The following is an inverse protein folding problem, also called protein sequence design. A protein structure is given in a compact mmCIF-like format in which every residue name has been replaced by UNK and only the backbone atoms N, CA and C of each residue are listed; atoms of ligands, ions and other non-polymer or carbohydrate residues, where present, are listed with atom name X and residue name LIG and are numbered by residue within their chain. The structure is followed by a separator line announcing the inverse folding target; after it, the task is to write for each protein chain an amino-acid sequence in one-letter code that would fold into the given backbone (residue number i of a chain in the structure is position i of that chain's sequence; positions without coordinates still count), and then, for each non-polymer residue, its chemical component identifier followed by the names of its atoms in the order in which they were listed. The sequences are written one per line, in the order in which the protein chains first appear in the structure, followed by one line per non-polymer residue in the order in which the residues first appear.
data_IF_462004578365
#
_entry.id   IF_462004578365
#
_cell.length_a   1.000
_cell.length_b   1.000
_cell.length_c   1.000
_cell.angle_alpha   90.00
_cell.angle_beta   90.00
_cell.angle_gamma   90.00
#
_symmetry.space_group_name_H-M   'P 1'
#
loop_
_entity.id
_entity.type
_entity.pdbx_description
1 polymer ?
#
# COMPACT_ATOMS: atom_id res chain seq x y z
N UNK A 1 24.62 -31.57 21.52
CA UNK A 1 24.70 -31.22 19.96
C UNK A 1 22.95 -31.56 19.82
N UNK A 2 22.46 -32.55 20.13
CA UNK A 2 21.05 -32.85 19.27
C UNK A 2 19.96 -31.34 19.91
N UNK A 3 20.15 -30.57 20.76
CA UNK A 3 19.58 -29.80 21.77
C UNK A 3 19.89 -28.57 21.01
N UNK A 4 21.62 -28.68 20.90
CA UNK A 4 22.18 -27.00 20.05
C UNK A 4 21.90 -27.14 18.88
N UNK A 5 21.64 -27.74 18.26
CA UNK A 5 21.57 -28.09 16.13
C UNK A 5 19.48 -27.61 16.47
N UNK A 6 18.72 -27.97 17.45
CA UNK A 6 17.61 -27.83 17.28
C UNK A 6 17.49 -26.11 17.91
N UNK A 7 18.32 -25.85 18.81
CA UNK A 7 18.12 -24.06 19.11
C UNK A 7 18.76 -23.66 17.93
N UNK A 8 19.49 -23.73 17.46
CA UNK A 8 20.39 -22.85 16.00
C UNK A 8 18.88 -23.04 14.73
N UNK A 9 18.68 -24.31 14.51
CA UNK A 9 17.26 -24.46 13.43
C UNK A 9 15.97 -23.53 14.10
N UNK A 10 15.61 -23.50 15.05
CA UNK A 10 14.66 -22.59 15.67
C UNK A 10 15.18 -21.37 15.59
N UNK A 11 16.19 -20.66 15.87
CA UNK A 11 16.68 -19.54 15.38
C UNK A 11 16.84 -19.11 14.13
N UNK A 12 16.95 -19.86 13.47
CA UNK A 12 17.23 -19.67 12.17
C UNK A 12 16.00 -19.54 11.22
N UNK A 13 14.51 -20.02 11.82
CA UNK A 13 13.69 -20.42 11.59
C UNK A 13 13.02 -18.89 11.79
N UNK A 14 13.36 -18.71 13.01
CA UNK A 14 12.83 -17.16 13.38
C UNK A 14 13.49 -15.87 12.60
N UNK A 15 14.71 -16.25 12.59
CA UNK A 15 15.46 -14.98 11.92
C UNK A 15 14.87 -14.84 10.40
N UNK A 16 14.31 -15.77 9.83
CA UNK A 16 14.05 -15.88 8.42
C UNK A 16 12.20 -15.12 8.30
N UNK A 17 11.27 -15.26 9.34
CA UNK A 17 10.31 -15.45 9.46
C UNK A 17 10.19 -13.33 9.77
N UNK A 18 11.26 -12.96 10.86
CA UNK A 18 11.67 -11.70 11.35
C UNK A 18 12.56 -10.86 9.72
N UNK A 19 13.29 -11.45 8.85
CA UNK A 19 13.38 -10.81 7.98
C UNK A 19 12.37 -10.21 6.99
N UNK A 20 11.71 -11.41 6.78
CA UNK A 20 10.40 -11.49 5.97
C UNK A 20 9.37 -10.04 5.99
N UNK A 21 9.09 -10.10 7.72
CA UNK A 21 8.47 -9.32 8.65
C UNK A 21 8.28 -8.12 8.19
N UNK A 22 9.94 -8.20 8.87
CA UNK A 22 10.61 -6.32 8.51
C UNK A 22 10.43 -6.16 6.90
N UNK A 23 10.76 -6.77 6.05
CA UNK A 23 11.03 -6.42 4.55
C UNK A 23 9.62 -5.82 3.89
N UNK A 24 8.47 -6.59 4.47
CA UNK A 24 7.13 -5.95 4.42
C UNK A 24 6.55 -4.84 5.43
N UNK A 25 7.14 -4.54 6.34
CA UNK A 25 6.93 -2.94 7.05
C UNK A 25 7.50 -2.11 5.92
N UNK A 26 8.92 -2.22 5.64
CA UNK A 26 9.73 -1.57 4.78
C UNK A 26 9.46 -0.85 3.66
N UNK A 27 8.77 -1.83 3.09
CA UNK A 27 7.83 -1.95 1.82
C UNK A 27 6.69 -1.41 1.90
N UNK A 28 6.01 -0.84 3.25
CA UNK A 28 4.80 -0.23 2.84
C UNK A 28 5.47 1.36 3.45
N UNK A 29 6.58 1.09 4.35
CA UNK A 29 7.00 2.59 4.37
C UNK A 29 7.74 3.26 3.05
N UNK A 30 8.31 2.86 2.46
CA UNK A 30 8.49 2.90 0.92
C UNK A 30 7.84 3.13 0.02
N UNK A 31 6.76 2.48 -0.08
CA UNK A 31 5.38 2.75 -1.02
C UNK A 31 4.62 3.90 -0.53
N UNK A 32 4.38 4.13 0.64
CA UNK A 32 3.80 5.17 1.22
C UNK A 32 4.48 6.72 1.10
N UNK A 33 5.30 6.38 1.45
CA UNK A 33 6.57 7.98 1.19
C UNK A 33 6.79 7.84 -0.14
N UNK A 34 7.25 7.13 -1.15
CA UNK A 34 7.49 7.89 -2.12
C UNK A 34 6.20 7.80 -3.57
N UNK A 35 5.51 7.35 -3.10
CA UNK A 35 3.89 7.29 -4.25
C UNK A 35 3.61 9.08 -3.70
N UNK A 36 3.15 9.12 -2.55
CA UNK A 36 2.39 10.29 -2.05
C UNK A 36 3.33 11.52 -2.36
N UNK A 37 4.93 11.24 -1.77
CA UNK A 37 5.86 12.50 -2.32
C UNK A 37 5.63 13.11 -3.61
N UNK A 38 5.75 11.78 -4.42
CA UNK A 38 5.78 11.95 -6.19
C UNK A 38 4.60 12.75 -6.45
N UNK A 39 3.17 12.40 -6.28
CA UNK A 39 2.24 13.04 -6.22
C UNK A 39 2.04 14.20 -5.92
N UNK A 40 2.34 14.45 -4.52
CA UNK A 40 2.45 16.01 -3.95
C UNK A 40 3.44 16.84 -4.50
N UNK A 41 4.72 16.67 -5.03
CA UNK A 41 5.56 17.39 -5.73
C UNK A 41 4.71 17.63 -7.30
N UNK A 42 4.34 16.80 -8.13
CA UNK A 42 3.64 16.92 -8.71
C UNK A 42 2.65 17.63 -9.10
N UNK A 43 1.56 17.54 -8.22
CA UNK A 43 0.46 18.59 -7.78
C UNK A 43 0.95 20.03 -7.78
N UNK A 44 2.25 20.10 -6.72
CA UNK A 44 2.93 21.55 -6.29
C UNK A 44 3.87 22.28 -7.61
N UNK A 45 4.34 21.79 -8.36
CA UNK A 45 5.51 21.73 -9.72
C UNK A 45 3.89 22.26 -10.71
N UNK A 46 2.76 21.46 -11.10
CA UNK A 46 1.72 21.87 -11.93
C UNK A 46 1.13 22.74 -11.70
N UNK A 47 0.75 23.23 -10.53
CA UNK A 47 -0.13 24.61 -9.96
C UNK A 47 -0.15 25.77 -11.07
N UNK A 48 -1.33 25.82 -11.74
CA UNK A 48 -1.58 27.28 -12.47
C UNK A 48 -1.32 26.78 -14.26
N UNK A 49 -1.08 25.61 -14.00
CA UNK A 49 -0.41 24.76 -15.15
C UNK A 49 -1.20 24.48 -16.40
N UNK A 50 -2.61 24.23 -16.06
CA UNK A 50 -3.66 23.74 -16.40
C UNK A 50 -4.17 22.68 -16.68
N UNK A 51 -5.38 21.70 -16.18
CA UNK A 51 -5.91 20.41 -16.05
C UNK A 51 -4.63 19.50 -17.04
N UNK A 52 -5.02 19.42 -17.94
CA UNK A 52 -3.96 18.22 -18.92
C UNK A 52 -2.60 18.09 -18.48
N UNK A 53 -1.67 19.05 -18.11
CA UNK A 53 -0.64 19.00 -17.90
C UNK A 53 -0.18 18.77 -16.18
N UNK A 54 -1.32 19.23 -15.31
CA UNK A 54 -1.12 18.44 -14.11
C UNK A 54 -1.80 16.63 -14.24
N UNK A 55 -2.69 16.12 -14.99
CA UNK A 55 -2.68 15.09 -15.10
C UNK A 55 -1.54 14.18 -15.83
N UNK A 56 -1.00 14.69 -16.79
CA UNK A 56 0.13 14.26 -17.30
C UNK A 56 0.94 14.09 -16.03
N UNK A 57 1.44 15.21 -15.46
CA UNK A 57 2.27 15.01 -14.46
C UNK A 57 1.89 14.04 -13.47
N UNK A 58 0.79 14.28 -13.09
CA UNK A 58 0.26 13.05 -11.51
C UNK A 58 0.52 11.59 -12.52
N UNK A 59 0.53 11.28 -13.47
CA UNK A 59 0.45 10.09 -14.49
C UNK A 59 1.93 9.77 -14.00
N UNK A 60 2.63 10.40 -14.45
CA UNK A 60 4.59 10.13 -14.76
C UNK A 60 4.94 10.27 -13.34
N UNK A 61 4.25 10.79 -12.13
CA UNK A 61 5.03 10.72 -10.63
C UNK A 61 4.37 9.07 -10.27
N UNK A 62 3.26 8.59 -10.59
CA UNK A 62 2.30 7.53 -10.20
C UNK A 62 3.76 6.40 -10.95
N UNK A 63 3.62 6.35 -12.15
CA UNK A 63 4.79 5.25 -12.63
C UNK A 63 6.10 5.59 -12.49
N UNK A 64 6.15 6.62 -12.14
CA UNK A 64 7.88 6.81 -11.62
C UNK A 64 8.09 6.14 -10.20
N UNK A 65 6.91 6.52 -9.41
CA UNK A 65 7.09 6.02 -7.63
C UNK A 65 6.74 4.60 -7.94
N UNK A 66 6.02 3.74 -8.92
CA UNK A 66 5.60 2.18 -8.94
C UNK A 66 7.29 2.05 -9.41
N UNK A 67 7.99 2.36 -10.51
CA UNK A 67 9.36 2.22 -10.67
C UNK A 67 10.38 2.06 -9.39
N UNK A 68 10.86 3.11 -8.92
CA UNK A 68 11.46 3.54 -7.78
C UNK A 68 10.83 2.67 -6.69
N UNK A 69 9.55 2.55 -6.41
CA UNK A 69 9.40 1.54 -5.00
C UNK A 69 9.54 -0.22 -5.20
N UNK A 70 9.27 -0.09 -6.60
CA UNK A 70 9.41 -1.73 -6.84
C UNK A 70 11.33 -2.22 -6.96
N UNK A 71 11.96 -0.87 -7.51
CA UNK A 71 13.47 -1.06 -7.59
C UNK A 71 13.81 -1.21 -5.93
N UNK A 72 13.73 -0.28 -4.80
CA UNK A 72 13.84 -0.28 -3.32
C UNK A 72 13.82 -1.39 -3.04
N UNK A 73 12.62 -1.91 -3.02
CA UNK A 73 11.90 -3.60 -3.13
C UNK A 73 12.84 -4.38 -3.16
N UNK A 74 12.83 -4.33 -4.42
CA UNK A 74 13.62 -5.29 -5.24
C UNK A 74 15.26 -5.24 -4.16
N UNK A 75 15.64 -4.22 -4.25
CA UNK A 75 16.89 -4.28 -3.71
C UNK A 75 17.32 -4.53 -2.56
N UNK A 76 16.15 -4.11 -1.68
CA UNK A 76 16.17 -4.82 -0.45
C UNK A 76 16.03 -6.08 -0.49
N UNK A 77 15.07 -6.45 -0.55
CA UNK A 77 14.51 -8.01 -0.90
C UNK A 77 14.93 -9.26 -1.19
N UNK A 78 15.80 -9.00 -2.15
CA UNK A 78 16.40 -10.22 -3.08
C UNK A 78 17.16 -10.13 -2.45
N UNK A 79 18.42 -9.43 -1.69
CA UNK A 79 19.75 -9.76 -1.64
C UNK A 79 19.36 -10.49 0.04
N UNK A 80 18.16 -10.26 0.57
CA UNK A 80 18.32 -11.13 1.78
C UNK A 80 17.43 -12.46 1.52
N UNK A 81 16.54 -12.58 0.88
CA UNK A 81 15.79 -14.19 0.46
C UNK A 81 15.95 -14.94 -0.50
N UNK A 82 16.69 -14.33 -1.68
CA UNK A 82 16.55 -15.87 -2.95
C UNK A 82 15.20 -16.14 -3.64
N UNK A 83 15.67 -15.77 -4.85
CA UNK A 83 14.62 -15.86 -5.85
C UNK A 83 13.48 -16.40 -6.22
N UNK A 84 13.10 -17.56 -5.46
CA UNK A 84 12.34 -19.17 -5.92
C UNK A 84 10.79 -19.01 -5.90
N UNK A 85 9.93 -17.67 -5.53
CA UNK A 85 8.57 -18.40 -5.07
C UNK A 85 7.90 -16.69 -5.89
N UNK A 86 8.74 -15.92 -6.78
CA UNK A 86 7.89 -15.09 -6.60
C UNK A 86 7.26 -14.97 -8.35
N UNK A 87 7.34 -15.37 -8.82
CA UNK A 87 6.36 -15.32 -10.09
C UNK A 87 5.78 -15.46 -10.20
N UNK A 88 4.82 -16.82 -9.73
CA UNK A 88 3.16 -16.61 -10.26
C UNK A 88 2.02 -15.88 -9.33
N UNK A 89 2.64 -15.45 -8.10
CA UNK A 89 1.85 -14.64 -6.95
C UNK A 89 2.07 -13.42 -7.56
N UNK A 90 3.17 -12.62 -8.68
CA UNK A 90 3.06 -11.35 -8.69
C UNK A 90 2.01 -11.01 -9.63
N UNK A 91 1.33 -11.81 -10.85
CA UNK A 91 0.42 -11.78 -11.64
C UNK A 91 -0.96 -11.70 -10.89
N UNK A 92 -1.75 -12.76 -9.38
CA UNK A 92 -2.51 -12.16 -8.79
C UNK A 92 -2.71 -11.09 -8.04
N UNK A 93 -1.38 -10.46 -7.52
CA UNK A 93 -1.26 -9.52 -7.02
C UNK A 93 -1.60 -8.15 -7.85
N UNK A 94 -0.85 -8.07 -9.08
CA UNK A 94 -1.37 -7.07 -9.87
C UNK A 94 -2.98 -7.06 -10.18
N UNK A 95 -3.77 -8.41 -10.76
CA UNK A 95 -4.90 -8.13 -10.59
C UNK A 95 -5.67 -7.80 -9.21
N UNK A 96 -5.23 -7.86 -8.30
CA UNK A 96 -6.10 -7.66 -7.05
C UNK A 96 -5.98 -6.37 -6.80
N UNK A 97 -4.85 -5.48 -7.02
CA UNK A 97 -4.52 -4.35 -6.81
C UNK A 97 -5.52 -3.59 -8.04
N UNK A 98 -5.34 -3.55 -9.36
CA UNK A 98 -5.88 -3.73 -10.66
C UNK A 98 -7.42 -3.49 -10.69
N UNK A 99 -7.96 -4.77 -10.12
CA UNK A 99 -9.79 -4.91 -10.58
C UNK A 99 -10.37 -3.68 -9.82
N UNK A 100 -10.07 -3.03 -8.48
CA UNK A 100 -10.95 -2.48 -7.96
C UNK A 100 -11.13 -1.27 -8.54
N UNK A 101 -9.91 -0.48 -9.04
CA UNK A 101 -9.48 0.56 -9.43
C UNK A 101 -10.21 0.57 -11.21
N UNK A 102 -10.23 -0.62 -12.08
CA UNK A 102 -10.61 -0.49 -13.22
C UNK A 102 -11.87 -0.28 -13.20
N UNK A 103 -12.59 -1.47 -12.39
CA UNK A 103 -13.87 -1.38 -11.89
C UNK A 103 -15.04 0.11 -11.58
N UNK A 104 -14.22 0.83 -10.79
CA UNK A 104 -14.98 1.84 -10.33
C UNK A 104 -14.51 3.16 -11.46
N UNK A 105 -13.16 3.26 -12.08
CA UNK A 105 -13.42 4.19 -12.62
C UNK A 105 -14.18 3.95 -14.23
N UNK A 106 -14.40 2.49 -14.71
CA UNK A 106 -14.81 2.06 -15.64
C UNK A 106 -16.54 2.45 -15.46
N UNK A 107 -17.10 2.33 -14.31
CA UNK A 107 -18.39 2.41 -13.78
C UNK A 107 -18.50 3.56 -13.20
N UNK A 108 -18.03 3.92 -12.25
CA UNK A 108 -18.43 5.18 -11.42
C UNK A 108 -18.72 6.24 -11.88
N UNK A 109 -17.85 6.69 -12.83
CA UNK A 109 -18.16 8.06 -13.68
C UNK A 109 -19.51 8.27 -13.74
N UNK A 110 -20.54 7.00 -14.28
CA UNK A 110 -21.94 6.68 -14.77
C UNK A 110 -22.65 6.61 -13.07
N UNK A 111 -22.41 5.85 -12.48
CA UNK A 111 -22.78 5.42 -11.45
C UNK A 111 -23.02 6.26 -9.63
N UNK A 112 -21.64 6.88 -9.96
CA UNK A 112 -21.48 7.82 -8.58
C UNK A 112 -21.26 9.54 -9.23
N UNK A 113 -22.00 10.00 -7.34
CA UNK A 113 -21.91 11.29 -7.78
C UNK A 113 -20.07 11.77 -8.00
N UNK A 114 -20.69 13.09 -8.47
CA UNK A 114 -19.15 13.70 -9.03
C UNK A 114 -18.50 14.21 -8.07
N UNK A 115 -18.68 14.57 -6.95
CA UNK A 115 -18.31 14.76 -5.72
C UNK A 115 -17.22 12.92 -4.90
N UNK A 116 -17.73 12.06 -5.61
CA UNK A 116 -16.98 10.90 -5.04
C UNK A 116 -15.67 10.60 -5.67
N UNK A 117 -15.72 11.36 -7.36
CA UNK A 117 -14.94 10.45 -8.09
C UNK A 117 -12.92 11.32 -7.72
N UNK A 118 -12.88 11.81 -7.29
CA UNK A 118 -11.80 12.40 -6.73
C UNK A 118 -10.51 11.46 -5.46
N UNK A 119 -12.02 11.00 -4.91
CA UNK A 119 -11.46 10.08 -3.46
C UNK A 119 -11.81 8.89 -4.06
N UNK A 120 -12.38 8.65 -4.66
CA UNK A 120 -12.66 6.81 -4.73
C UNK A 120 -11.72 6.31 -5.33
N UNK A 121 -9.97 6.33 -5.57
CA UNK A 121 -8.77 5.72 -5.58
C UNK A 121 -8.25 5.35 -4.06
N UNK A 122 -8.69 6.27 -2.94
CA UNK A 122 -8.78 5.57 -1.65
C UNK A 122 -9.47 4.91 -1.51
N UNK A 123 -10.64 4.48 -1.63
CA UNK A 123 -11.78 3.11 -1.64
C UNK A 123 -11.00 2.04 -2.62
N UNK A 124 -10.82 2.24 -3.55
CA UNK A 124 -10.08 1.30 -4.59
C UNK A 124 -8.69 0.76 -3.54
N UNK A 125 -7.59 1.59 -3.02
CA UNK A 125 -6.72 1.33 -2.69
C UNK A 125 -7.15 0.57 -1.15
N UNK A 126 -8.25 0.78 -0.28
CA UNK A 126 -8.85 -0.02 0.74
C UNK A 126 -9.27 -1.72 0.35
N UNK A 127 -9.94 -1.52 -0.39
CA UNK A 127 -10.06 -2.56 -1.42
C UNK A 127 -9.45 -3.67 -1.90
N UNK A 128 -8.01 -3.43 -2.47
CA UNK A 128 -7.09 -3.79 -3.11
C UNK A 128 -6.70 -4.45 -2.07
N UNK A 129 -6.70 -3.56 -0.77
CA UNK A 129 -5.50 -4.47 0.42
C UNK A 129 -6.10 -5.40 0.70
N UNK A 130 -7.53 -5.06 1.42
CA UNK A 130 -8.46 -6.29 1.44
C UNK A 130 -8.30 -7.94 0.58
N UNK A 131 -8.29 -7.41 0.06
CA UNK A 131 -7.71 -8.61 -1.60
C UNK A 131 -6.61 -9.39 -1.76
N UNK A 132 -5.77 -8.21 -1.41
CA UNK A 132 -4.16 -8.72 -1.39
C UNK A 132 -4.21 -9.32 0.10
N UNK A 133 -4.89 -9.17 1.41
CA UNK A 133 -4.94 -10.07 2.16
C UNK A 133 -5.42 -10.93 2.29
N UNK A 134 -6.12 -11.66 1.49
CA UNK A 134 -6.80 -13.02 1.14
C UNK A 134 -5.93 -14.04 0.16
N UNK A 135 -5.43 -13.44 -0.55
CA UNK A 135 -4.80 -13.88 -1.46
C UNK A 135 -3.34 -14.30 -1.50
N UNK A 136 -2.65 -13.10 -0.99
CA UNK A 136 -1.31 -13.07 -0.81
C UNK A 136 -0.78 -13.19 0.80
N UNK A 137 -1.06 -12.53 1.54
CA UNK A 137 -0.63 -11.83 3.34
C UNK A 137 -1.18 -13.26 3.75
N UNK A 138 -2.36 -13.81 3.84
CA UNK A 138 -3.14 -15.10 4.66
C UNK A 138 -2.37 -16.43 4.67
N UNK A 139 -2.29 -16.99 2.93
CA UNK A 139 -1.61 -17.78 2.50
C UNK A 139 0.33 -17.36 3.45
N UNK A 140 1.01 -16.75 3.35
CA UNK A 140 2.35 -16.50 3.79
C UNK A 140 2.30 -16.98 5.34
N UNK A 141 1.17 -16.13 6.03
CA UNK A 141 1.31 -16.58 7.32
C UNK A 141 0.51 -17.94 7.58
N UNK A 142 -0.42 -18.57 7.22
CA UNK A 142 -0.31 -19.74 7.73
C UNK A 142 0.61 -20.89 7.11
N UNK A 143 1.62 -20.76 5.98
CA UNK A 143 2.63 -20.99 5.99
C UNK A 143 3.62 -20.77 6.92
N UNK A 144 3.64 -19.98 7.88
CA UNK A 144 4.08 -19.66 9.01
C UNK A 144 5.55 -19.04 8.09
N UNK A 145 5.78 -18.28 7.08
CA UNK A 145 6.38 -17.29 6.35
C UNK A 145 6.67 -15.75 6.76
N UNK A 146 5.05 -15.30 7.36
CA UNK A 146 5.02 -13.93 8.02
C UNK A 146 3.95 -13.86 9.36
N UNK A 147 4.17 -13.65 10.28
CA UNK A 147 3.67 -12.75 10.97
C UNK A 147 2.66 -11.88 11.41
N UNK A 148 3.25 -10.82 10.60
CA UNK A 148 2.39 -9.40 10.54
C UNK A 148 1.20 -9.54 9.55
N UNK A 149 0.16 -8.45 9.62
CA UNK A 149 -1.08 -8.58 8.48
C UNK A 149 -0.99 -6.81 7.96
N UNK A 150 0.03 -6.40 7.85
CA UNK A 150 0.07 -4.89 7.16
C UNK A 150 -1.39 -4.68 6.27
N UNK A 151 -1.65 -5.54 5.11
CA UNK A 151 -2.83 -5.43 4.17
C UNK A 151 -3.91 -5.41 4.45
N UNK A 152 -4.29 -6.59 6.07
CA UNK A 152 -5.52 -6.38 5.95
C UNK A 152 -5.47 -5.21 7.23
N UNK A 153 -4.37 -5.05 8.07
CA UNK A 153 -4.46 -3.43 8.61
C UNK A 153 -4.95 -1.99 8.03
N UNK A 154 -3.99 -2.30 6.74
CA UNK A 154 -4.24 -0.75 5.80
C UNK A 154 -5.66 -0.89 5.08
N UNK A 155 -6.28 -2.21 4.64
CA UNK A 155 -7.47 -2.01 3.98
C UNK A 155 -8.52 -1.76 5.19
N UNK A 156 -8.60 -1.99 6.15
CA UNK A 156 -9.78 -1.70 7.34
C UNK A 156 -9.42 -0.32 7.38
N UNK A 157 -8.38 -0.12 8.26
CA UNK A 157 -8.54 0.88 8.47
C UNK A 157 -8.47 2.38 7.41
N UNK A 158 -8.41 1.95 5.95
CA UNK A 158 -8.91 3.03 5.02
C UNK A 158 -10.13 2.61 4.45
N UNK A 159 -10.92 1.58 4.65
CA UNK A 159 -12.51 1.02 4.23
C UNK A 159 -13.23 1.95 5.81
N UNK A 160 -12.49 2.10 7.15
CA UNK A 160 -13.46 2.52 8.19
C UNK A 160 -13.23 4.05 8.10
N UNK A 161 -12.34 4.22 7.18
CA UNK A 161 -12.41 6.09 7.42
C UNK A 161 -12.85 7.12 6.27
N UNK A 162 -12.97 6.47 5.16
CA UNK A 162 -13.38 6.62 4.21
C UNK A 162 -14.48 7.24 3.86
N UNK A 163 -15.91 6.75 4.90
CA UNK A 163 -16.88 7.59 5.14
C UNK A 163 -16.93 8.64 5.65
N UNK A 164 -15.40 9.37 6.52
CA UNK A 164 -15.11 10.81 6.43
C UNK A 164 -14.58 11.62 5.28
N UNK A 165 -13.76 10.60 4.43
CA UNK A 165 -13.44 11.30 3.29
C UNK A 165 -14.74 11.29 2.09
N UNK A 166 -15.39 10.70 2.10
CA UNK A 166 -16.92 10.91 1.64
C UNK A 166 -17.64 12.22 2.12
N UNK A 167 -17.69 12.42 3.43
CA UNK A 167 -17.94 13.47 4.54
C UNK A 167 -17.51 15.20 3.76
N UNK A 168 -16.05 14.86 3.78
CA UNK A 168 -15.17 16.27 3.56
C UNK A 168 -15.59 16.37 1.83
N UNK A 169 -15.38 15.27 1.22
CA UNK A 169 -15.75 15.39 -0.20
C UNK A 169 -17.22 16.08 -0.53
N UNK A 170 -17.90 15.53 0.20
CA UNK A 170 -19.65 16.08 -0.29
C UNK A 170 -19.45 17.26 0.29
N UNK A 171 -19.23 18.17 1.55
CA UNK A 171 -18.87 19.54 1.80
C UNK A 171 -17.90 20.45 0.48
N UNK A 172 -17.07 19.73 0.74
CA UNK A 172 -15.83 20.80 -0.07
C UNK A 172 -15.65 20.68 -1.49
N UNK A 173 -15.69 19.98 -2.24
CA UNK A 173 -15.42 19.40 -3.87
C UNK A 173 -16.95 20.10 -4.41
N UNK A 174 -18.18 20.60 -4.05
CA UNK A 174 -18.86 21.97 -4.73
C UNK A 174 -18.33 23.43 -4.45
N UNK A 175 -17.57 23.57 -3.23
CA UNK A 175 -17.38 25.00 -3.46
C UNK A 175 -16.29 25.03 -4.28
N UNK A 176 -15.13 23.68 -5.14
CA UNK A 176 -14.17 23.94 -5.77
C UNK A 176 -13.04 23.57 -5.12
N UNK A 177 -13.19 22.91 -3.84
CA UNK A 177 -11.74 22.65 -3.05
C UNK A 177 -11.42 21.62 -3.36
N UNK A 178 -11.55 21.10 -4.34
CA UNK A 178 -10.56 19.87 -4.95
C UNK A 178 -9.84 18.74 -3.88
N UNK A 179 -8.56 19.62 -4.53
CA UNK A 179 -7.82 19.65 -3.50
C UNK A 179 -7.15 19.59 -2.16
N UNK A 180 -8.31 19.89 -1.98
CA UNK A 180 -8.25 20.37 -0.24
C UNK A 180 -8.18 18.55 -0.07
N UNK A 181 -9.54 18.37 -0.14
CA UNK A 181 -10.21 16.56 0.05
C UNK A 181 -8.91 15.53 -0.71
N UNK A 182 -8.57 15.79 -1.76
CA UNK A 182 -7.66 14.96 -2.27
C UNK A 182 -6.25 14.76 -1.28
N UNK A 183 -5.35 16.05 -1.27
CA UNK A 183 -4.42 16.17 -0.12
C UNK A 183 -5.03 15.24 1.11
N UNK A 184 -6.18 15.59 1.95
CA UNK A 184 -6.46 15.23 3.11
C UNK A 184 -6.80 13.64 2.93
N UNK A 185 -7.35 12.79 1.92
CA UNK A 185 -6.98 11.33 1.89
C UNK A 185 -5.54 10.88 1.55
N UNK A 186 -4.40 11.62 0.88
CA UNK A 186 -3.13 11.15 0.62
C UNK A 186 -2.67 11.54 1.89
N UNK A 187 -2.87 12.35 3.08
CA UNK A 187 -2.85 12.56 4.66
C UNK A 187 -2.93 10.67 5.05
N UNK A 188 -4.44 10.79 4.73
CA UNK A 188 -5.12 9.52 5.55
C UNK A 188 -3.83 8.46 4.97
N UNK A 189 -3.77 8.11 3.49
CA UNK A 189 -3.12 7.04 3.09
C UNK A 189 -1.53 6.92 3.73
N UNK A 190 -0.89 8.52 4.13
CA UNK A 190 0.55 7.92 5.22
C UNK A 190 0.27 7.45 6.01
N UNK A 191 -0.40 7.79 7.11
CA UNK A 191 -0.88 7.97 8.06
C UNK A 191 -1.52 5.87 8.15
N UNK A 192 -1.90 5.60 7.50
CA UNK A 192 -2.19 4.09 7.39
C UNK A 192 -0.85 3.24 7.10
N UNK A 193 -0.44 3.63 6.12
CA UNK A 193 0.99 3.72 5.58
C UNK A 193 1.54 3.24 6.87
N UNK A 194 2.11 4.31 7.39
CA UNK A 194 3.06 4.34 8.20
C UNK A 194 2.46 3.49 9.41
N UNK A 195 0.95 3.32 10.16
CA UNK A 195 0.71 2.76 11.35
C UNK A 195 0.83 0.72 10.65
N UNK A 196 0.27 1.02 9.35
CA UNK A 196 0.82 -0.48 8.99
C UNK A 196 2.36 -1.11 9.04
N UNK A 197 3.07 -0.58 8.33
CA UNK A 197 4.80 -0.57 8.76
C UNK A 197 5.65 -0.67 9.77
N UNK A 198 4.82 0.20 10.87
CA UNK A 198 4.93 0.12 12.47
C UNK A 198 4.75 -0.88 13.25
N UNK A 199 3.21 -1.46 13.04
CA UNK A 199 2.77 -2.35 13.20
C UNK A 199 3.94 -3.82 12.22
N UNK A 200 4.11 -4.15 11.59
CA UNK A 200 5.19 -4.88 10.94
C UNK A 200 6.09 -5.00 11.55
N UNK A 201 6.88 -4.31 11.67
CA UNK A 201 8.12 -4.29 12.50
C UNK A 201 8.17 -4.48 14.49
N UNK A 202 6.99 -3.96 14.72
CA UNK A 202 6.71 -4.58 16.29
C UNK A 202 6.64 -5.79 16.15
N UNK A 203 5.62 -6.68 15.61
CA UNK A 203 5.22 -7.96 15.20
C UNK A 203 6.92 -8.50 14.70
N UNK A 204 7.57 -8.37 13.61
CA UNK A 204 8.52 -9.00 13.75
C UNK A 204 9.57 -8.56 15.04
N UNK A 205 10.19 -7.96 15.84
CA UNK A 205 10.70 -7.54 17.26
C UNK A 205 10.39 -8.71 18.08
N UNK A 206 8.48 -8.76 18.04
CA UNK A 206 8.27 -10.40 19.50
C UNK A 206 8.28 -11.59 18.76
N UNK A 207 9.40 -11.87 17.96
CA UNK A 207 9.71 -13.34 17.17
C UNK A 207 11.25 -13.59 18.36
N UNK A 208 11.71 -12.74 18.96
CA UNK A 208 13.05 -12.38 19.60
C UNK A 208 12.60 -12.05 21.44
N UNK A 209 11.51 -11.83 21.87
CA UNK A 209 11.58 -11.87 23.04
C UNK A 209 10.97 -13.31 23.64
#
# INVERSE_FOLDING_TARGET
MTEDMARLADFARRLHIYISTLGTGFTFFTFGMVVIALILIADCVTYGMGVTVKNVAIAVAIVTSIIISVFAVYTVILKARGTREASAKGWWFMVTFGAPFTLMYSIGPRLLPRYVMPTIWFLCLGMAFLLSHFICERPLIRKGVMVAKPFLISGIFMLASYPLILYISYIHIPEGRVGLVESFASGMTLLVYYIAGAYSLYKANELFK
#
